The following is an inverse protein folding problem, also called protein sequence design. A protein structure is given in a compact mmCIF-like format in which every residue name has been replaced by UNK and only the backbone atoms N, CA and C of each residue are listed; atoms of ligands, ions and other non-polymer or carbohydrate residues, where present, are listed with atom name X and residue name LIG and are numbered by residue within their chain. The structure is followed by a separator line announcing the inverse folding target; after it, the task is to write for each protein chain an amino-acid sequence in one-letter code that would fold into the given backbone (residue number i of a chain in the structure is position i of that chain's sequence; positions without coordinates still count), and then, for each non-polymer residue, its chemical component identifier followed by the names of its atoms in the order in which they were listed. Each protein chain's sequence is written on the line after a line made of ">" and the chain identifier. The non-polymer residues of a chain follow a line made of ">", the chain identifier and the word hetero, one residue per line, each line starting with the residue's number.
data_IF_363993803701
#
_entry.id   IF_363993803701
#
_cell.length_a   1.000
_cell.length_b   1.000
_cell.length_c   1.000
_cell.angle_alpha   90.00
_cell.angle_beta   90.00
_cell.angle_gamma   90.00
#
_symmetry.space_group_name_H-M   'P 1'
#
loop_
_entity.id
_entity.type
_entity.pdbx_description
1 polymer ?
#
# COMPACT_ATOMS: atom_id res chain seq x y z
N UNK A 1 5.38 12.76 53.88
CA UNK A 1 5.85 12.69 52.38
C UNK A 1 7.12 11.97 52.31
N UNK A 2 7.08 10.46 52.63
CA UNK A 2 8.48 9.52 51.86
C UNK A 2 8.63 10.06 50.82
N UNK A 3 10.04 10.80 50.80
CA UNK A 3 10.44 10.04 48.97
C UNK A 3 10.76 9.08 48.70
N UNK A 4 9.67 8.82 47.63
CA UNK A 4 9.76 7.37 47.27
C UNK A 4 11.29 7.28 46.80
N UNK A 5 12.15 6.18 47.33
CA UNK A 5 13.18 6.04 46.31
C UNK A 5 12.92 5.63 44.98
N UNK A 6 13.22 6.17 43.88
CA UNK A 6 13.30 5.81 42.79
C UNK A 6 13.58 4.23 42.37
N UNK A 7 13.31 3.22 41.63
CA UNK A 7 13.15 2.29 41.12
C UNK A 7 14.64 1.99 40.12
N UNK A 8 15.37 1.23 40.67
CA UNK A 8 16.96 1.28 40.31
C UNK A 8 16.80 -0.05 39.39
N UNK A 9 17.45 0.46 38.01
CA UNK A 9 16.94 -1.18 37.25
C UNK A 9 18.53 -1.57 37.92
N UNK A 10 19.16 -3.15 38.81
CA UNK A 10 20.20 -3.70 38.36
C UNK A 10 21.59 -3.38 37.13
N UNK A 11 22.19 -2.90 37.35
CA UNK A 11 23.72 -3.13 36.56
C UNK A 11 23.78 -4.23 36.13
N UNK A 12 23.98 -5.09 36.79
CA UNK A 12 24.21 -6.67 36.53
C UNK A 12 23.49 -7.53 37.08
N UNK A 13 22.81 -8.61 36.14
CA UNK A 13 22.44 -9.49 37.22
C UNK A 13 22.18 -10.81 37.00
N UNK A 14 21.77 -12.15 37.85
CA UNK A 14 22.35 -13.35 37.61
C UNK A 14 21.31 -13.84 36.17
N UNK A 15 21.61 -15.25 36.09
CA UNK A 15 21.15 -16.05 34.71
C UNK A 15 19.64 -15.91 35.65
N UNK A 16 18.84 -15.62 36.70
CA UNK A 16 17.77 -15.92 36.89
C UNK A 16 17.10 -14.48 37.36
N UNK A 17 17.64 -13.05 36.95
CA UNK A 17 17.45 -11.67 36.87
C UNK A 17 17.41 -11.08 38.52
N UNK A 18 18.11 -11.96 39.39
CA UNK A 18 17.98 -11.59 40.51
C UNK A 18 19.83 -10.45 40.58
N UNK A 19 19.72 -9.35 40.83
CA UNK A 19 20.63 -8.42 41.56
C UNK A 19 21.69 -8.88 41.49
N UNK A 20 22.88 -9.25 41.48
CA UNK A 20 24.22 -9.47 42.34
C UNK A 20 24.51 -8.26 43.05
N UNK A 21 25.44 -8.66 44.27
CA UNK A 21 26.09 -7.78 45.16
C UNK A 21 26.46 -6.26 44.22
N UNK A 22 26.26 -5.30 44.76
CA UNK A 22 26.95 -4.15 44.15
C UNK A 22 28.47 -4.23 43.57
N UNK A 23 29.22 -4.36 44.26
CA UNK A 23 30.38 -4.85 44.71
C UNK A 23 31.38 -5.24 42.93
N UNK A 24 30.18 -6.80 43.01
CA UNK A 24 30.53 -7.61 41.82
C UNK A 24 29.61 -7.14 40.83
N UNK A 25 28.56 -6.23 40.72
CA UNK A 25 27.79 -5.72 39.65
C UNK A 25 29.09 -5.21 38.98
N UNK A 26 29.36 -3.92 39.80
CA UNK A 26 30.64 -2.75 38.82
C UNK A 26 31.71 -3.39 38.66
N UNK A 27 32.29 -4.56 39.20
CA UNK A 27 33.20 -4.95 38.78
C UNK A 27 33.13 -5.91 37.49
N UNK A 28 31.93 -7.00 37.30
CA UNK A 28 31.32 -7.69 36.27
C UNK A 28 31.20 -6.12 35.07
N UNK A 29 30.59 -5.49 35.25
CA UNK A 29 30.71 -4.65 34.31
C UNK A 29 32.03 -4.02 33.73
N UNK A 30 32.87 -3.72 35.07
CA UNK A 30 34.11 -2.81 34.37
C UNK A 30 35.14 -3.68 33.88
N UNK A 31 34.77 -5.00 33.91
CA UNK A 31 35.69 -6.21 33.12
C UNK A 31 35.07 -6.52 31.84
N UNK A 32 33.97 -5.96 31.75
CA UNK A 32 33.63 -6.36 30.29
C UNK A 32 33.40 -5.45 29.06
N UNK A 33 34.69 -3.90 29.47
CA UNK A 33 34.98 -3.14 29.04
C UNK A 33 35.80 -3.39 28.02
N UNK A 34 35.50 -3.07 26.64
CA UNK A 34 36.09 -3.36 25.69
C UNK A 34 37.13 -2.58 24.93
N UNK A 35 38.38 -2.31 26.01
CA UNK A 35 39.33 -1.94 25.46
C UNK A 35 40.44 -2.74 24.46
N UNK A 36 40.99 -1.51 23.80
CA UNK A 36 41.87 -1.86 22.99
C UNK A 36 43.15 -2.15 23.33
N UNK A 37 43.94 -3.24 22.65
CA UNK A 37 45.50 -3.54 22.94
C UNK A 37 45.77 -1.93 23.58
N UNK A 38 46.48 -1.50 24.55
CA UNK A 38 47.22 -0.42 25.68
C UNK A 38 46.65 0.78 25.54
N UNK A 39 45.24 0.37 25.87
CA UNK A 39 44.48 1.53 26.15
C UNK A 39 43.66 1.11 27.75
N UNK A 40 43.93 2.18 28.59
CA UNK A 40 43.43 2.48 29.65
C UNK A 40 42.19 3.18 30.37
N UNK A 41 41.75 2.76 31.60
CA UNK A 41 40.83 3.86 31.65
C UNK A 41 41.50 5.06 32.61
N UNK A 42 40.89 6.43 32.09
CA UNK A 42 41.64 7.53 32.65
C UNK A 42 40.39 8.20 33.78
N UNK A 43 39.37 7.78 33.53
CA UNK A 43 38.07 7.83 34.50
C UNK A 43 36.93 6.51 34.15
N UNK A 44 36.07 6.32 35.22
CA UNK A 44 34.79 5.82 34.98
C UNK A 44 33.60 6.38 35.67
N UNK A 45 32.71 6.81 35.53
CA UNK A 45 31.81 7.12 36.32
C UNK A 45 30.40 6.09 36.19
N UNK A 46 29.76 5.96 36.97
CA UNK A 46 28.75 5.19 37.10
C UNK A 46 27.58 6.17 37.05
N UNK A 47 26.49 6.32 36.09
CA UNK A 47 25.56 7.61 35.79
C UNK A 47 24.09 6.43 35.55
N UNK A 48 23.55 7.48 36.84
CA UNK A 48 21.90 7.15 36.38
C UNK A 48 20.99 8.02 35.68
N UNK A 49 20.28 7.17 34.62
CA UNK A 49 19.83 7.88 33.52
C UNK A 49 17.74 7.82 34.01
N UNK A 50 17.37 8.89 34.30
CA UNK A 50 15.93 9.12 35.18
C UNK A 50 15.02 8.95 33.95
N UNK A 51 14.59 7.80 34.01
CA UNK A 51 13.19 7.94 33.44
C UNK A 51 11.46 8.10 34.36
N UNK A 52 10.53 8.62 33.39
CA UNK A 52 9.06 8.18 34.11
C UNK A 52 8.21 7.36 33.05
N UNK A 53 7.67 6.28 33.53
CA UNK A 53 6.88 5.20 32.85
C UNK A 53 5.29 5.58 33.56
N UNK A 54 4.64 6.47 32.52
CA UNK A 54 3.31 7.02 32.83
C UNK A 54 2.18 5.75 32.37
N UNK A 55 0.96 5.13 32.75
CA UNK A 55 0.06 4.83 32.37
C UNK A 55 -0.98 5.64 31.17
N UNK A 56 -1.05 5.14 30.42
CA UNK A 56 -2.31 5.99 29.37
C UNK A 56 -3.51 5.33 29.21
N UNK A 57 -3.85 3.49 29.51
CA UNK A 57 -4.78 3.22 29.35
C UNK A 57 -4.54 1.65 29.99
N UNK A 58 -5.15 0.89 30.16
CA UNK A 58 -5.47 -0.34 30.82
C UNK A 58 -4.16 -1.08 30.19
N UNK A 59 -2.89 -1.42 30.58
CA UNK A 59 -1.41 -2.01 30.31
C UNK A 59 -0.78 -1.65 28.91
N UNK A 60 -0.73 -0.23 28.47
CA UNK A 60 -0.23 0.89 28.21
C UNK A 60 0.60 1.81 28.57
N UNK A 61 1.82 2.44 28.16
CA UNK A 61 2.10 3.01 29.02
C UNK A 61 3.48 3.86 28.26
N UNK A 62 3.75 4.67 27.96
CA UNK A 62 4.71 6.20 27.45
C UNK A 62 5.84 5.94 28.18
N UNK A 63 7.11 6.19 27.81
CA UNK A 63 8.24 6.09 28.26
C UNK A 63 8.56 7.58 27.95
N UNK A 64 8.92 8.43 29.26
CA UNK A 64 9.31 9.67 28.75
C UNK A 64 11.27 9.82 29.88
N UNK A 65 11.78 10.20 29.15
CA UNK A 65 13.05 10.80 29.57
C UNK A 65 12.88 12.21 30.42
N UNK A 66 13.55 11.88 31.49
CA UNK A 66 12.88 12.52 32.87
C UNK A 66 14.13 14.47 32.19
N UNK A 67 15.56 14.02 31.84
CA UNK A 67 16.84 14.18 31.87
C UNK A 67 16.19 15.71 30.23
N UNK A 68 15.45 15.47 29.72
CA UNK A 68 14.81 16.18 28.06
C UNK A 68 16.25 16.00 27.23
N UNK A 69 17.29 15.36 27.48
CA UNK A 69 18.27 15.03 26.09
C UNK A 69 17.58 14.06 25.13
N UNK A 70 16.55 13.43 25.43
CA UNK A 70 15.87 12.88 24.38
C UNK A 70 14.77 13.25 23.73
N UNK A 71 14.20 13.03 22.46
CA UNK A 71 12.96 13.18 22.11
C UNK A 71 12.82 12.25 20.97
N UNK A 72 10.95 12.61 20.82
CA UNK A 72 10.70 11.77 19.34
C UNK A 72 10.33 12.94 18.28
N UNK A 73 10.19 12.32 17.32
CA UNK A 73 10.03 13.27 15.99
C UNK A 73 9.04 12.27 14.84
N UNK A 74 8.20 12.97 15.02
CA UNK A 74 6.89 12.94 13.86
C UNK A 74 6.84 13.61 12.65
N UNK A 75 6.51 12.91 11.77
CA UNK A 75 6.05 13.51 10.28
C UNK A 75 4.98 13.60 10.05
N UNK A 76 4.10 14.32 10.15
CA UNK A 76 2.73 14.68 10.04
C UNK A 76 2.18 15.37 8.24
N UNK A 77 2.11 14.40 7.35
CA UNK A 77 1.37 14.74 6.14
C UNK A 77 0.39 15.54 5.90
N UNK A 78 0.21 16.45 5.52
CA UNK A 78 -1.09 17.65 5.50
C UNK A 78 -1.43 17.48 3.90
N UNK A 79 -2.72 17.00 4.70
CA UNK A 79 -3.81 16.65 3.45
C UNK A 79 -4.75 17.83 3.05
N UNK A 80 -5.23 18.05 1.85
CA UNK A 80 -5.96 18.92 1.89
C UNK A 80 -7.35 18.97 1.97
N UNK A 81 -8.34 19.91 2.33
CA UNK A 81 -9.50 19.82 2.75
C UNK A 81 -10.73 19.06 2.31
N UNK A 82 -10.77 17.62 2.45
CA UNK A 82 -11.23 16.59 1.48
C UNK A 82 -12.81 16.61 1.93
N UNK A 83 -13.01 17.14 2.70
CA UNK A 83 -14.62 17.44 2.83
C UNK A 83 -15.16 18.85 1.96
N UNK A 84 -14.25 19.98 1.71
CA UNK A 84 -14.72 20.80 0.46
C UNK A 84 -14.90 20.70 -0.46
N UNK A 85 -13.87 19.21 -1.31
CA UNK A 85 -13.63 18.94 -2.43
C UNK A 85 -14.77 17.82 -2.86
N UNK A 86 -15.10 17.19 -1.98
CA UNK A 86 -15.72 16.31 -2.21
C UNK A 86 -17.28 16.41 -2.48
N UNK A 87 -17.53 17.88 -1.76
CA UNK A 87 -18.94 19.04 -1.89
C UNK A 87 -18.65 19.26 -3.62
N UNK A 88 -17.38 20.12 -4.01
CA UNK A 88 -16.95 20.20 -5.15
C UNK A 88 -17.57 19.34 -6.32
N UNK A 89 -17.13 18.19 -6.07
CA UNK A 89 -17.41 16.70 -7.03
C UNK A 89 -18.93 16.97 -7.14
N UNK A 90 -19.39 16.46 -6.25
CA UNK A 90 -20.64 16.16 -5.74
C UNK A 90 -21.65 17.08 -6.89
N UNK A 91 -21.46 18.47 -7.14
CA UNK A 91 -22.13 19.31 -8.47
C UNK A 91 -21.44 19.67 -9.27
N UNK A 92 -20.73 18.22 -10.27
CA UNK A 92 -20.29 17.75 -11.31
C UNK A 92 -20.93 17.68 -12.08
N UNK A 93 -21.34 18.18 -13.35
CA UNK A 93 -22.59 17.54 -14.25
C UNK A 93 -21.76 16.90 -15.75
N UNK A 94 -20.56 17.84 -15.92
CA UNK A 94 -20.05 17.10 -16.81
C UNK A 94 -19.51 16.08 -16.66
N UNK A 95 -19.11 14.82 -17.23
CA UNK A 95 -18.19 13.43 -16.93
C UNK A 95 -16.45 14.07 -17.10
N UNK A 96 -16.48 14.30 -18.38
CA UNK A 96 -15.04 15.15 -18.62
C UNK A 96 -14.19 15.77 -17.29
N UNK A 97 -15.01 16.91 -16.54
CA UNK A 97 -15.05 17.70 -15.39
C UNK A 97 -14.72 16.44 -14.40
N UNK A 98 -15.72 15.85 -14.15
CA UNK A 98 -15.14 15.28 -13.45
C UNK A 98 -13.81 13.81 -13.21
N UNK A 99 -13.88 13.59 -14.39
CA UNK A 99 -12.43 12.98 -14.67
C UNK A 99 -11.36 13.81 -14.47
N UNK A 100 -11.30 15.02 -14.73
CA UNK A 100 -9.71 15.89 -15.37
C UNK A 100 -10.00 16.11 -13.51
N UNK A 101 -10.94 16.73 -12.41
CA UNK A 101 -10.79 16.74 -11.60
C UNK A 101 -10.18 15.60 -10.35
N UNK A 102 -10.73 14.55 -10.64
CA UNK A 102 -10.38 13.15 -10.14
C UNK A 102 -8.72 12.71 -9.92
N UNK A 103 -8.31 13.41 -11.75
CA UNK A 103 -7.13 12.81 -12.04
C UNK A 103 -5.80 14.02 -11.65
N UNK A 104 -6.49 15.29 -11.45
CA UNK A 104 -6.40 16.36 -10.53
C UNK A 104 -5.26 15.75 -9.23
N UNK A 105 -6.63 15.30 -8.50
CA UNK A 105 -6.26 14.72 -7.28
C UNK A 105 -5.22 13.84 -7.05
N UNK A 106 -3.65 14.52 -6.36
CA UNK A 106 -2.59 14.29 -5.67
C UNK A 106 -2.63 13.81 -4.81
N UNK A 107 -3.36 12.86 -4.01
CA UNK A 107 -3.01 12.69 -2.73
C UNK A 107 -2.20 11.93 -1.89
N UNK A 108 -1.61 11.59 -2.88
CA UNK A 108 -0.36 10.27 -2.73
C UNK A 108 0.76 11.13 -2.98
N UNK A 109 0.76 12.54 -3.48
CA UNK A 109 2.09 13.50 -3.51
C UNK A 109 2.39 14.38 -2.67
N UNK A 110 3.15 14.39 -1.37
CA UNK A 110 3.12 15.17 -0.15
C UNK A 110 4.08 16.19 -0.57
N UNK A 111 2.58 17.46 -0.97
CA UNK A 111 3.11 19.00 -0.83
C UNK A 111 3.30 19.53 0.15
N UNK A 112 3.35 19.04 1.29
CA UNK A 112 3.34 19.86 2.51
C UNK A 112 3.82 18.92 3.85
N UNK A 113 4.66 18.72 4.71
CA UNK A 113 5.05 17.94 6.14
C UNK A 113 5.34 19.00 7.14
N UNK A 114 4.81 18.46 8.51
CA UNK A 114 4.75 19.06 9.70
C UNK A 114 5.70 18.45 10.60
N UNK A 115 6.74 18.69 11.10
CA UNK A 115 7.62 18.11 11.96
C UNK A 115 7.41 18.34 13.41
N UNK A 116 7.01 17.43 14.14
CA UNK A 116 6.30 17.40 15.48
C UNK A 116 7.53 16.76 16.49
N UNK A 117 7.86 17.41 17.08
CA UNK A 117 8.97 16.76 18.42
C UNK A 117 7.94 17.00 19.14
N UNK A 118 8.11 15.96 19.81
CA UNK A 118 7.85 15.51 21.79
C UNK A 118 8.88 15.10 22.30
N UNK A 119 9.60 16.47 22.79
CA UNK A 119 10.45 16.34 24.12
C UNK A 119 10.10 15.16 25.13
N UNK A 120 11.41 14.49 25.45
CA UNK A 120 11.62 13.29 26.31
C UNK A 120 10.79 12.28 26.27
N UNK A 121 9.62 11.87 24.78
CA UNK A 121 8.86 10.64 24.86
C UNK A 121 10.01 10.25 24.06
N UNK A 122 10.46 8.66 24.51
CA UNK A 122 11.44 8.08 23.74
C UNK A 122 10.88 6.46 23.40
N UNK A 123 11.06 5.75 22.27
CA UNK A 123 10.54 5.04 21.72
C UNK A 123 11.34 3.56 22.23
N UNK A 124 11.37 3.36 23.51
CA UNK A 124 12.28 2.11 24.16
C UNK A 124 11.36 1.32 24.04
N UNK A 125 11.83 -0.21 24.21
CA UNK A 125 11.05 -1.10 24.74
C UNK A 125 12.03 -1.28 25.83
N UNK A 126 11.51 -1.16 27.05
CA UNK A 126 11.60 -2.10 28.50
C UNK A 126 10.49 -3.10 29.02
N UNK A 127 10.08 -4.34 28.39
CA UNK A 127 9.14 -5.09 28.76
C UNK A 127 10.58 -6.10 29.86
N UNK A 128 11.39 -6.15 29.46
CA UNK A 128 12.59 -6.60 30.22
C UNK A 128 12.27 -6.51 31.92
N UNK A 129 11.95 -5.02 31.89
CA UNK A 129 11.80 -4.95 33.55
C UNK A 129 10.86 -5.73 34.62
N UNK A 130 10.11 -6.42 33.95
CA UNK A 130 8.83 -7.16 34.38
C UNK A 130 9.72 -8.31 34.94
N UNK A 131 10.65 -8.94 34.56
CA UNK A 131 11.75 -10.39 34.85
C UNK A 131 12.33 -9.71 35.73
N UNK A 132 13.05 -8.59 35.80
CA UNK A 132 13.91 -7.85 37.19
C UNK A 132 13.26 -8.15 38.17
N UNK A 133 14.00 -8.35 39.38
CA UNK A 133 14.29 -8.06 40.66
C UNK A 133 14.65 -6.24 40.92
N UNK A 134 13.92 -5.53 41.51
CA UNK A 134 14.40 -4.20 41.30
C UNK A 134 15.39 -4.07 42.36
N UNK A 135 16.75 -3.28 42.48
CA UNK A 135 17.48 -3.34 43.50
C UNK A 135 17.71 -2.13 44.01
N UNK A 136 17.17 -2.51 45.54
CA UNK A 136 16.59 -1.82 46.80
C UNK A 136 17.89 -0.79 47.20
N UNK A 137 18.71 -1.79 47.57
CA UNK A 137 20.06 -1.35 47.99
C UNK A 137 20.80 -0.35 47.03
N UNK A 138 20.93 -0.75 46.07
CA UNK A 138 21.80 -0.37 44.90
C UNK A 138 21.40 1.45 44.79
N UNK A 139 21.84 2.72 45.21
CA UNK A 139 21.55 3.91 45.33
C UNK A 139 22.24 4.46 44.12
N UNK A 140 22.42 5.35 43.05
CA UNK A 140 23.00 5.83 42.63
C UNK A 140 23.08 7.11 42.51
N UNK A 141 23.90 8.01 42.88
CA UNK A 141 24.13 9.51 43.57
C UNK A 141 24.14 10.34 42.64
N UNK A 142 24.71 9.97 41.48
CA UNK A 142 24.79 10.76 40.28
C UNK A 142 23.95 10.43 38.79
N UNK A 143 22.82 11.52 38.94
CA UNK A 143 21.82 11.00 37.70
C UNK A 143 22.36 12.15 37.16
N UNK A 144 21.12 11.98 35.50
CA UNK A 144 21.44 13.14 34.87
C UNK A 144 20.21 14.14 35.60
N UNK A 145 20.34 15.46 35.26
CA UNK A 145 19.56 16.32 36.03
C UNK A 145 18.12 16.25 35.58
N UNK A 146 17.44 15.93 36.28
CA UNK A 146 15.81 15.99 36.07
C UNK A 146 15.05 17.76 35.65
N UNK A 147 14.52 17.64 34.52
CA UNK A 147 13.88 18.83 33.97
C UNK A 147 12.43 18.41 33.70
N UNK A 148 11.86 17.72 33.44
CA UNK A 148 10.69 17.49 33.16
C UNK A 148 9.87 17.40 34.13
N UNK A 149 9.08 18.50 33.84
CA UNK A 149 7.64 18.82 35.01
C UNK A 149 6.55 18.08 34.55
N UNK A 150 5.66 17.70 35.33
CA UNK A 150 3.90 17.30 34.99
C UNK A 150 3.70 17.74 34.46
N UNK A 151 3.61 19.16 34.11
CA UNK A 151 2.58 19.76 33.27
C UNK A 151 2.98 19.60 31.53
N UNK A 152 4.38 19.71 31.62
CA UNK A 152 4.85 18.99 30.34
C UNK A 152 4.48 17.85 29.73
N UNK A 153 4.72 16.69 30.92
CA UNK A 153 4.17 15.56 30.48
C UNK A 153 2.62 15.50 29.90
N UNK A 154 1.80 16.16 30.85
CA UNK A 154 0.29 16.45 30.60
C UNK A 154 0.80 16.57 28.86
N UNK A 155 0.87 18.16 28.19
CA UNK A 155 1.35 18.78 27.33
C UNK A 155 1.58 17.55 26.18
N UNK A 156 3.18 17.00 26.26
CA UNK A 156 3.24 15.81 25.56
C UNK A 156 2.50 14.96 24.71
N UNK A 157 1.94 14.28 26.32
CA UNK A 157 1.10 12.99 26.30
C UNK A 157 -0.01 13.82 25.17
N UNK A 158 -1.01 15.05 25.60
CA UNK A 158 -1.86 15.53 24.76
C UNK A 158 -1.57 15.98 23.30
N UNK A 159 -0.13 15.68 22.88
CA UNK A 159 -0.04 16.22 21.63
C UNK A 159 0.29 14.49 20.58
N UNK A 160 0.42 13.79 21.98
CA UNK A 160 1.20 12.60 21.08
C UNK A 160 -0.31 11.96 20.91
N UNK A 161 -0.96 12.23 21.60
CA UNK A 161 -3.03 11.67 21.49
C UNK A 161 -3.56 12.08 20.90
N UNK A 162 -3.12 13.32 19.94
CA UNK A 162 -3.64 14.68 19.23
C UNK A 162 -3.05 13.58 17.89
N UNK A 163 -2.03 13.34 17.40
CA UNK A 163 -1.60 12.74 16.37
C UNK A 163 -2.27 11.18 16.39
N UNK A 164 -2.27 10.66 16.98
CA UNK A 164 -3.22 9.19 17.31
C UNK A 164 -4.95 9.41 16.69
N UNK A 165 -5.38 10.35 17.17
CA UNK A 165 -6.90 10.79 16.76
C UNK A 165 -6.57 11.71 15.59
N UNK A 166 -6.28 12.22 14.99
CA UNK A 166 -5.66 12.99 13.85
C UNK A 166 -5.91 11.88 12.86
N UNK A 167 -4.77 10.47 13.00
CA UNK A 167 -4.69 9.58 11.75
C UNK A 167 -6.00 8.67 11.85
N UNK A 168 -6.75 8.45 12.44
CA UNK A 168 -8.23 7.75 13.14
C UNK A 168 -8.85 9.03 12.20
N UNK A 169 -9.10 10.63 12.12
CA UNK A 169 -10.23 11.16 11.86
C UNK A 169 -9.95 10.89 10.19
N UNK A 170 -8.55 11.31 9.77
CA UNK A 170 -7.86 11.40 8.60
C UNK A 170 -8.54 10.41 7.53
N UNK A 171 -8.15 8.93 8.45
CA UNK A 171 -8.36 7.57 7.62
C UNK A 171 -9.84 7.41 7.43
N UNK A 172 -10.97 7.96 8.21
CA UNK A 172 -12.60 8.27 8.49
C UNK A 172 -12.85 9.10 7.30
N UNK A 173 -12.14 10.40 7.36
CA UNK A 173 -12.39 11.24 6.59
C UNK A 173 -11.87 10.45 4.81
N UNK A 174 -10.96 9.75 4.81
CA UNK A 174 -10.81 9.90 3.04
C UNK A 174 -11.63 8.83 3.10
N UNK A 175 -12.12 8.00 4.07
CA UNK A 175 -13.31 6.91 3.78
C UNK A 175 -14.83 7.18 3.08
N UNK A 176 -15.03 8.39 4.14
CA UNK A 176 -15.65 9.37 3.35
C UNK A 176 -16.14 10.01 2.25
N UNK A 177 -14.88 10.16 1.93
CA UNK A 177 -14.48 10.88 0.61
C UNK A 177 -14.36 10.14 -0.69
N UNK A 178 -14.09 8.88 -0.57
CA UNK A 178 -14.09 7.74 -1.44
C UNK A 178 -15.63 7.46 -1.54
N UNK A 179 -16.59 7.33 -0.68
CA UNK A 179 -17.53 6.80 -0.80
C UNK A 179 -19.13 7.83 -1.66
N UNK A 180 -17.90 9.26 -1.63
CA UNK A 180 -18.97 10.35 -2.35
C UNK A 180 -18.38 10.25 -3.77
N UNK A 181 -16.96 10.16 -3.99
CA UNK A 181 -16.29 9.65 -5.53
C UNK A 181 -17.44 8.35 -6.14
N UNK A 182 -17.54 7.62 -5.18
CA UNK A 182 -18.29 6.33 -5.82
C UNK A 182 -19.83 6.58 -6.41
N UNK A 183 -20.34 7.46 -5.22
CA UNK A 183 -21.59 8.03 -5.42
C UNK A 183 -21.78 8.62 -6.76
N UNK A 184 -20.75 9.79 -7.12
CA UNK A 184 -20.80 10.58 -8.41
C UNK A 184 -20.58 9.70 -9.42
N UNK A 185 -19.49 8.98 -9.39
CA UNK A 185 -19.38 7.92 -10.48
C UNK A 185 -20.45 7.20 -10.75
N UNK A 186 -21.27 6.25 -9.90
CA UNK A 186 -22.52 5.76 -10.04
C UNK A 186 -23.58 6.34 -10.80
N UNK A 187 -23.76 7.72 -10.61
CA UNK A 187 -24.44 8.68 -10.82
C UNK A 187 -24.58 8.86 -12.28
N UNK A 188 -23.02 9.00 -12.96
CA UNK A 188 -22.57 8.88 -14.18
C UNK A 188 -22.47 7.92 -15.05
N UNK A 189 -22.56 6.63 -14.24
CA UNK A 189 -22.50 5.35 -15.01
C UNK A 189 -24.03 5.25 -15.19
N UNK A 190 -24.98 5.52 -14.42
CA UNK A 190 -26.47 4.98 -14.81
C UNK A 190 -27.03 5.65 -15.61
N UNK A 191 -26.20 6.85 -15.36
CA UNK A 191 -27.04 7.75 -17.20
C UNK A 191 -26.50 8.12 -18.76
N UNK A 192 -25.41 7.15 -18.29
CA UNK A 192 -24.45 6.57 -19.35
C UNK A 192 -25.64 5.43 -19.51
N UNK A 193 -25.60 4.31 -19.26
CA UNK A 193 -26.78 3.14 -19.29
C UNK A 193 -28.12 3.66 -19.55
N UNK A 194 -28.74 4.03 -19.02
CA UNK A 194 -30.24 5.17 -19.74
C UNK A 194 -29.87 5.21 -20.88
N UNK A 195 -28.75 6.19 -21.39
CA UNK A 195 -28.70 6.63 -22.89
C UNK A 195 -28.54 5.33 -23.31
N UNK A 196 -27.45 4.48 -23.57
CA UNK A 196 -27.62 3.48 -24.54
C UNK A 196 -28.91 2.67 -24.18
N UNK A 197 -29.73 2.84 -23.52
CA UNK A 197 -30.97 2.04 -23.39
C UNK A 197 -32.16 3.14 -24.73
N UNK A 198 -32.09 4.34 -24.32
CA UNK A 198 -32.85 5.06 -25.36
C UNK A 198 -32.35 4.76 -26.66
N UNK A 199 -30.93 4.85 -27.01
CA UNK A 199 -30.43 4.93 -28.45
C UNK A 199 -30.88 3.91 -29.02
N UNK A 200 -30.75 2.34 -27.68
CA UNK A 200 -31.64 1.16 -28.46
C UNK A 200 -32.68 0.98 -28.66
N UNK A 201 -33.55 1.84 -28.30
CA UNK A 201 -34.69 1.46 -28.28
C UNK A 201 -35.03 2.60 -29.48
N UNK A 202 -34.45 3.61 -29.38
CA UNK A 202 -34.91 5.11 -30.67
C UNK A 202 -34.85 3.92 -32.41
N UNK A 203 -33.56 3.29 -32.20
CA UNK A 203 -33.15 2.81 -33.58
C UNK A 203 -33.81 1.35 -33.88
N UNK A 204 -33.83 0.71 -32.33
CA UNK A 204 -35.06 -0.52 -32.73
C UNK A 204 -36.36 -0.32 -33.12
N UNK A 205 -37.03 1.08 -32.99
CA UNK A 205 -37.98 1.61 -33.40
C UNK A 205 -38.55 1.68 -35.03
N UNK A 206 -37.62 2.63 -35.14
CA UNK A 206 -37.35 3.02 -36.49
C UNK A 206 -36.48 1.38 -37.71
N UNK A 207 -36.05 0.73 -37.20
CA UNK A 207 -35.87 -0.53 -38.01
C UNK A 207 -36.83 -1.29 -38.00
N UNK A 208 -38.21 -1.32 -37.20
CA UNK A 208 -38.85 -2.41 -37.00
C UNK A 208 -40.18 -1.79 -38.00
N UNK A 209 -40.30 -0.68 -38.05
CA UNK A 209 -40.68 0.76 -38.67
C UNK A 209 -40.94 -0.05 -40.28
N UNK A 210 -39.47 0.30 -40.70
CA UNK A 210 -38.78 0.00 -41.83
C UNK A 210 -39.14 -1.16 -41.99
N UNK A 211 -38.86 -2.42 -41.54
CA UNK A 211 -38.81 -3.74 -42.22
C UNK A 211 -40.72 -3.77 -42.43
N UNK A 212 -41.43 -2.94 -41.45
CA UNK A 212 -43.02 -3.11 -41.93
C UNK A 212 -42.84 -2.77 -43.13
N UNK A 213 -42.49 -1.51 -43.36
CA UNK A 213 -42.70 -0.75 -44.87
C UNK A 213 -42.13 -1.37 -45.69
N UNK A 214 -41.07 -2.33 -45.78
CA UNK A 214 -40.41 -3.36 -46.60
C UNK A 214 -41.55 -4.20 -46.52
N UNK A 215 -42.19 -4.94 -46.02
CA UNK A 215 -42.75 -6.02 -45.71
C UNK A 215 -44.14 -5.77 -46.77
N UNK A 216 -44.87 -4.54 -46.58
CA UNK A 216 -46.00 -3.93 -47.16
C UNK A 216 -45.47 -3.96 -48.70
N UNK A 217 -44.49 -3.50 -49.28
CA UNK A 217 -43.70 -2.96 -50.59
C UNK A 217 -43.86 -4.40 -51.33
N UNK A 218 -43.35 -5.20 -50.54
CA UNK A 218 -43.12 -6.90 -51.04
C UNK A 218 -43.97 -7.28 -51.58
N UNK A 219 -45.06 -7.48 -50.50
CA UNK A 219 -46.64 -7.49 -51.10
C UNK A 219 -46.85 -7.01 -52.40
N UNK A 220 -46.66 -5.65 -52.64
CA UNK A 220 -47.23 -4.68 -53.85
C UNK A 220 -46.49 -5.33 -54.81
N UNK A 221 -44.62 -5.56 -55.05
CA UNK A 221 -43.98 -5.53 -55.62
C UNK A 221 -44.22 -7.34 -56.01
N UNK A 222 -43.95 -7.82 -55.33
CA UNK A 222 -44.12 -9.12 -56.20
C UNK A 222 -45.04 -9.56 -56.60
N UNK A 223 -46.41 -9.47 -57.13
CA UNK A 223 -46.88 -9.31 -58.17
C UNK A 223 -47.32 -8.83 -59.10
N UNK A 224 -46.62 -7.70 -59.08
CA UNK A 224 -46.25 -6.98 -60.06
C UNK A 224 -45.32 -7.76 -61.24
N UNK A 225 -44.05 -7.35 -60.53
CA UNK A 225 -43.11 -8.48 -60.91
C UNK A 225 -43.07 -9.88 -61.41
N UNK A 226 -44.10 -10.83 -60.94
CA UNK A 226 -44.92 -11.59 -61.14
C UNK A 226 -45.59 -11.63 -62.72
N UNK A 227 -46.79 -10.77 -62.94
CA UNK A 227 -47.11 -10.46 -63.92
C UNK A 227 -46.44 -10.06 -65.26
N UNK A 228 -45.08 -8.46 -64.75
CA UNK A 228 -44.01 -8.00 -65.87
C UNK A 228 -43.14 -9.28 -66.42
N UNK A 229 -42.89 -10.83 -65.75
CA UNK A 229 -42.28 -11.52 -65.83
C UNK A 229 -43.18 -12.48 -66.54
N UNK A 230 -44.58 -12.91 -66.41
CA UNK A 230 -45.33 -13.60 -67.11
C UNK A 230 -46.04 -12.75 -68.41
N UNK A 231 -46.11 -11.54 -68.97
CA UNK A 231 -46.25 -10.73 -69.97
C UNK A 231 -45.36 -10.92 -70.94
N UNK A 232 -43.63 -10.90 -70.74
CA UNK A 232 -42.58 -10.84 -71.19
C UNK A 232 -42.17 -12.73 -71.85
N UNK A 233 -42.46 -13.37 -70.85
CA UNK A 233 -42.39 -14.88 -71.00
C UNK A 233 -43.11 -15.32 -72.05
N UNK A 234 -44.69 -14.90 -72.01
CA UNK A 234 -45.49 -15.48 -72.84
C UNK A 234 -45.53 -14.90 -74.71
N UNK A 235 -44.76 -13.68 -74.01
CA UNK A 235 -44.51 -12.87 -75.50
C UNK A 235 -43.05 -13.51 -76.15
N UNK A 236 -41.89 -14.09 -75.63
CA UNK A 236 -40.79 -14.43 -75.89
C UNK A 236 -40.59 -16.07 -76.04
N UNK A 237 -41.83 -16.87 -75.50
CA UNK A 237 -41.87 -18.59 -75.81
C UNK A 237 -42.23 -18.70 -77.33
N UNK A 238 -43.28 -18.07 -77.65
CA UNK A 238 -43.64 -17.84 -78.72
C UNK A 238 -42.20 -18.27 -80.14
N UNK A 239 -41.59 -17.34 -80.14
CA UNK A 239 -40.33 -17.10 -80.93
C UNK A 239 -39.43 -18.21 -80.38
N UNK A 240 -39.18 -18.43 -79.44
CA UNK A 240 -37.95 -19.65 -78.64
C UNK A 240 -38.81 -20.84 -78.99
N UNK A 241 -40.26 -21.32 -79.22
CA UNK A 241 -40.78 -22.46 -79.46
C UNK A 241 -40.65 -22.21 -81.73
N UNK A 242 -40.79 -21.71 -82.43
CA UNK A 242 -40.40 -21.31 -83.21
C UNK A 242 -39.37 -21.21 -83.84
N UNK A 243 -37.89 -20.83 -83.35
CA UNK A 243 -36.70 -21.19 -83.30
C UNK A 243 -36.44 -22.44 -82.87
N UNK A 244 -36.85 -23.30 -82.31
CA UNK A 244 -36.39 -25.08 -81.62
C UNK A 244 -37.72 -25.94 -82.89
N UNK A 245 -38.39 -25.82 -83.37
CA UNK A 245 -39.30 -26.46 -83.95
C UNK A 245 -38.41 -25.86 -85.38
N UNK A 246 -37.84 -24.91 -85.77
CA UNK A 246 -36.93 -24.83 -86.89
C UNK A 246 -35.51 -25.49 -87.14
N UNK A 247 -34.76 -25.72 -85.57
CA UNK A 247 -33.75 -26.15 -85.48
C UNK A 247 -33.90 -27.53 -85.44
N UNK A 248 -35.27 -28.31 -85.34
CA UNK A 248 -35.67 -29.71 -85.23
C UNK A 248 -35.96 -30.50 -86.68
N UNK A 249 -36.80 -29.56 -86.89
CA UNK A 249 -36.99 -29.49 -88.61
C UNK A 249 -35.89 -29.96 -89.39
N UNK A 250 -34.77 -28.99 -88.94
CA UNK A 250 -33.38 -29.19 -89.71
C UNK A 250 -32.36 -30.01 -89.61
N UNK A 251 -32.32 -30.44 -88.00
CA UNK A 251 -31.64 -31.66 -87.70
C UNK A 251 -32.21 -33.13 -88.58
N UNK A 252 -33.74 -33.07 -88.33
CA UNK A 252 -34.22 -34.45 -89.21
C UNK A 252 -33.45 -34.24 -90.89
N UNK A 253 -33.66 -32.95 -91.40
CA UNK A 253 -33.20 -32.80 -92.68
C UNK A 253 -31.43 -33.29 -92.24
N UNK A 254 -30.83 -32.65 -91.56
CA UNK A 254 -29.44 -32.92 -91.55
C UNK A 254 -28.93 -34.46 -91.42
N UNK A 255 -29.63 -35.47 -91.06
CA UNK A 255 -29.58 -36.62 -90.96
C UNK A 255 -30.24 -37.61 -91.88
N UNK A 256 -31.12 -36.83 -92.80
CA UNK A 256 -31.56 -37.42 -94.45
C UNK A 256 -30.46 -37.41 -95.41
N UNK A 257 -29.55 -36.55 -94.71
CA UNK A 257 -28.80 -36.43 -95.77
C UNK A 257 -28.63 -35.05 -96.81
N UNK A 258 -29.75 -34.11 -96.56
CA UNK A 258 -30.06 -33.07 -97.59
C UNK A 258 -29.42 -31.69 -96.84
N UNK A 259 -28.94 -31.69 -96.02
CA UNK A 259 -27.66 -30.14 -95.36
C UNK A 259 -26.74 -30.64 -94.60
N UNK A 260 -26.06 -29.84 -94.56
CA UNK A 260 -24.72 -29.69 -94.03
C UNK A 260 -24.76 -29.26 -92.75
N UNK A 261 -23.90 -29.76 -92.13
CA UNK A 261 -23.65 -29.64 -90.45
C UNK A 261 -23.49 -28.04 -90.42
N UNK A 262 -22.86 -26.99 -91.16
CA UNK A 262 -22.61 -25.90 -90.59
C UNK A 262 -24.10 -25.04 -90.77
N UNK A 263 -25.09 -25.61 -91.11
CA UNK A 263 -26.07 -24.95 -91.32
C UNK A 263 -27.20 -25.61 -89.97
N UNK A 264 -26.97 -26.50 -89.46
CA UNK A 264 -27.08 -26.85 -88.13
C UNK A 264 -26.88 -25.96 -87.30
N UNK A 265 -25.89 -25.98 -86.99
CA UNK A 265 -24.94 -25.08 -86.37
C UNK A 265 -25.57 -24.02 -86.33
N UNK A 266 -25.80 -23.01 -87.17
CA UNK A 266 -26.00 -21.91 -87.14
C UNK A 266 -27.83 -21.41 -86.33
N UNK A 267 -28.67 -22.92 -86.53
CA UNK A 267 -29.50 -22.76 -85.98
C UNK A 267 -29.48 -22.94 -84.67
N UNK A 268 -28.49 -23.71 -84.31
CA UNK A 268 -28.38 -23.91 -82.66
C UNK A 268 -27.91 -23.38 -82.29
N UNK A 269 -26.71 -21.68 -82.94
CA UNK A 269 -26.22 -20.70 -81.93
C UNK A 269 -27.36 -19.90 -81.96
N UNK A 270 -28.53 -20.10 -83.21
CA UNK A 270 -29.91 -18.98 -82.77
C UNK A 270 -30.39 -19.47 -81.74
N UNK A 271 -30.73 -20.82 -81.64
CA UNK A 271 -31.55 -21.51 -80.31
C UNK A 271 -30.94 -20.67 -78.71
N UNK A 272 -29.51 -20.90 -78.38
CA UNK A 272 -29.12 -20.45 -77.60
C UNK A 272 -28.71 -19.10 -77.20
N UNK A 273 -28.64 -18.00 -78.49
CA UNK A 273 -28.67 -16.49 -78.38
C UNK A 273 -30.03 -16.20 -77.87
N UNK A 274 -31.40 -17.11 -78.49
CA UNK A 274 -32.76 -16.78 -77.82
C UNK A 274 -32.84 -17.48 -76.31
N UNK A 275 -32.33 -18.74 -75.94
CA UNK A 275 -31.68 -18.44 -74.25
C UNK A 275 -31.29 -17.65 -73.70
N UNK A 276 -30.20 -17.00 -74.23
CA UNK A 276 -29.36 -15.82 -73.59
C UNK A 276 -29.95 -15.15 -73.39
N UNK A 277 -30.80 -14.58 -74.23
CA UNK A 277 -31.58 -13.24 -74.73
C UNK A 277 -33.02 -13.31 -73.33
N UNK A 278 -33.33 -14.43 -73.11
CA UNK A 278 -34.50 -14.90 -72.24
C UNK A 278 -33.90 -14.69 -71.11
N UNK A 279 -32.67 -15.02 -70.36
CA UNK A 279 -31.67 -14.93 -69.38
C UNK A 279 -31.58 -13.24 -68.98
N UNK A 280 -31.43 -12.63 -70.19
CA UNK A 280 -31.18 -11.24 -70.14
C UNK A 280 -32.22 -10.56 -69.76
N UNK A 281 -33.52 -10.69 -70.27
CA UNK A 281 -34.98 -10.41 -70.20
C UNK A 281 -35.11 -10.29 -69.04
N UNK A 282 -34.80 -12.16 -68.36
CA UNK A 282 -35.21 -11.79 -66.96
C UNK A 282 -34.59 -10.79 -65.81
N UNK A 283 -33.24 -10.75 -66.13
CA UNK A 283 -32.36 -9.57 -65.61
C UNK A 283 -32.99 -8.25 -65.82
N UNK A 284 -33.66 -7.92 -66.61
CA UNK A 284 -33.75 -6.44 -67.08
C UNK A 284 -35.40 -6.18 -66.28
N UNK A 285 -35.86 -7.31 -66.17
CA UNK A 285 -37.11 -7.13 -65.73
C UNK A 285 -37.13 -7.40 -63.97
N UNK A 286 -36.51 -8.08 -63.66
CA UNK A 286 -35.63 -8.37 -62.02
C UNK A 286 -35.11 -7.05 -61.55
N UNK A 287 -34.34 -6.21 -62.04
CA UNK A 287 -32.89 -5.85 -61.60
C UNK A 287 -34.10 -3.98 -61.32
N UNK A 288 -34.74 -3.83 -61.56
CA UNK A 288 -35.64 -2.30 -60.44
C UNK A 288 -36.25 -2.76 -59.42
N UNK A 289 -36.74 -4.05 -59.72
CA UNK A 289 -37.47 -4.57 -58.43
C UNK A 289 -36.24 -4.81 -56.96
N UNK A 290 -35.12 -5.53 -57.54
CA UNK A 290 -33.90 -6.11 -56.78
C UNK A 290 -33.26 -4.95 -55.99
N UNK A 291 -33.38 -3.53 -57.52
CA UNK A 291 -32.57 -2.43 -57.20
C UNK A 291 -33.23 -1.60 -55.62
N UNK A 292 -34.83 -1.18 -55.70
CA UNK A 292 -35.45 -0.74 -54.45
C UNK A 292 -34.99 -1.53 -53.17
N UNK A 293 -35.28 -2.87 -53.90
CA UNK A 293 -35.26 -3.43 -52.17
C UNK A 293 -33.29 -3.77 -51.44
N UNK A 294 -32.51 -3.35 -52.55
CA UNK A 294 -31.14 -3.58 -52.12
C UNK A 294 -31.16 -1.77 -51.49
N UNK A 295 -31.64 -0.47 -51.60
CA UNK A 295 -31.77 0.65 -51.33
C UNK A 295 -32.39 0.63 -49.88
N UNK A 296 -33.49 -0.38 -49.56
CA UNK A 296 -34.38 -0.20 -48.51
C UNK A 296 -33.59 -1.13 -47.46
N UNK A 297 -32.53 -2.40 -47.85
CA UNK A 297 -31.71 -2.82 -46.83
C UNK A 297 -30.08 -1.94 -46.79
N UNK A 298 -29.71 -1.02 -47.47
CA UNK A 298 -28.89 -0.26 -47.18
C UNK A 298 -29.33 0.50 -45.76
N UNK A 299 -30.41 1.60 -46.31
CA UNK A 299 -31.46 1.71 -45.09
C UNK A 299 -31.01 1.49 -43.66
N UNK A 300 -31.95 -0.04 -44.09
CA UNK A 300 -31.73 -0.85 -42.54
C UNK A 300 -30.45 -0.80 -41.89
N UNK A 301 -28.84 -1.15 -42.46
CA UNK A 301 -27.70 -1.65 -42.69
C UNK A 301 -27.45 -0.03 -42.28
N UNK A 302 -27.59 1.00 -42.32
CA UNK A 302 -27.23 2.43 -42.06
C UNK A 302 -27.43 2.60 -40.80
N UNK A 303 -28.78 2.44 -40.55
CA UNK A 303 -29.62 2.50 -39.08
C UNK A 303 -29.03 1.89 -37.94
N UNK A 304 -28.61 0.92 -38.32
CA UNK A 304 -27.38 -0.40 -37.55
C UNK A 304 -26.29 0.06 -37.05
N UNK A 305 -25.82 0.55 -38.02
CA UNK A 305 -24.29 0.86 -37.89
C UNK A 305 -24.26 2.77 -37.23
N UNK A 306 -24.99 3.41 -37.25
CA UNK A 306 -25.38 4.58 -36.74
C UNK A 306 -25.35 4.18 -34.93
N UNK A 307 -26.44 3.08 -35.08
CA UNK A 307 -26.89 2.77 -33.36
C UNK A 307 -25.42 1.92 -32.82
N UNK A 308 -24.71 1.13 -33.44
CA UNK A 308 -23.58 0.72 -33.06
C UNK A 308 -22.24 1.74 -32.66
N UNK A 309 -22.14 2.61 -33.77
CA UNK A 309 -21.23 3.92 -33.41
C UNK A 309 -21.67 4.32 -32.09
N UNK A 310 -22.51 4.97 -31.96
CA UNK A 310 -23.05 5.73 -30.52
C UNK A 310 -23.33 4.54 -29.41
N UNK A 311 -23.57 3.30 -29.50
CA UNK A 311 -23.22 2.83 -28.06
C UNK A 311 -21.95 2.51 -28.08
N UNK A 312 -21.07 2.13 -29.10
CA UNK A 312 -19.31 2.41 -28.83
C UNK A 312 -18.95 3.47 -28.37
N UNK A 313 -19.48 4.67 -28.43
CA UNK A 313 -19.20 6.00 -27.95
C UNK A 313 -19.61 6.20 -26.57
N UNK A 314 -20.72 5.92 -26.17
CA UNK A 314 -21.07 5.45 -24.74
C UNK A 314 -20.30 4.54 -23.89
N UNK A 315 -19.85 3.35 -24.35
CA UNK A 315 -19.04 2.11 -23.64
C UNK A 315 -17.72 2.78 -23.76
N UNK A 316 -17.01 3.69 -24.17
CA UNK A 316 -16.01 4.02 -24.36
C UNK A 316 -15.94 5.14 -23.07
N UNK A 317 -16.89 5.95 -23.46
CA UNK A 317 -17.11 6.86 -22.01
C UNK A 317 -16.91 6.31 -20.36
N UNK A 318 -17.80 4.82 -20.42
CA UNK A 318 -18.23 4.33 -19.06
C UNK A 318 -16.75 3.78 -18.73
N UNK A 319 -15.57 3.44 -20.09
CA UNK A 319 -14.36 2.51 -19.69
C UNK A 319 -13.24 3.87 -18.84
N UNK A 320 -13.42 4.87 -19.89
CA UNK A 320 -13.39 5.82 -19.45
C UNK A 320 -12.77 6.32 -18.11
N UNK A 321 -14.18 6.77 -17.75
CA UNK A 321 -14.20 6.97 -16.10
C UNK A 321 -14.54 5.69 -15.16
N UNK A 322 -14.18 4.49 -15.51
CA UNK A 322 -13.88 3.16 -14.51
C UNK A 322 -12.42 3.10 -15.00
N UNK A 323 -11.83 3.40 -15.53
CA UNK A 323 -10.41 3.95 -15.35
C UNK A 323 -9.56 4.62 -14.78
N UNK A 324 -10.14 5.96 -14.65
CA UNK A 324 -10.10 7.30 -13.79
C UNK A 324 -10.36 7.00 -12.30
N UNK A 325 -11.54 5.85 -12.31
CA UNK A 325 -11.66 5.41 -10.54
C UNK A 325 -10.69 4.65 -10.26
N UNK A 326 -10.61 3.35 -11.04
CA UNK A 326 -9.28 2.94 -10.58
C UNK A 326 -8.25 3.39 -10.21
N UNK A 327 -7.28 4.08 -10.92
CA UNK A 327 -6.59 4.71 -10.74
C UNK A 327 -6.66 5.91 -9.52
N UNK A 328 -8.04 6.58 -9.29
CA UNK A 328 -7.94 6.99 -8.25
C UNK A 328 -8.07 5.95 -7.03
N UNK A 329 -8.02 5.41 -7.08
CA UNK A 329 -8.63 4.27 -5.92
C UNK A 329 -6.90 3.72 -5.78
N UNK A 330 -6.41 3.15 -6.78
CA UNK A 330 -4.96 2.90 -6.13
C UNK A 330 -3.77 4.00 -5.73
N UNK A 331 -4.62 5.04 -5.75
CA UNK A 331 -3.66 6.34 -5.03
C UNK A 331 -4.08 6.45 -3.71
N UNK A 332 -5.22 6.52 -3.32
CA UNK A 332 -5.84 6.57 -1.73
C UNK A 332 -5.43 4.93 -1.32
N UNK A 333 -5.26 4.06 -1.82
CA UNK A 333 -4.65 2.76 -0.84
C UNK A 333 -3.20 3.48 -0.66
N UNK A 334 -2.54 3.68 -1.30
CA UNK A 334 -0.95 4.18 -0.94
C UNK A 334 -0.97 5.13 0.11
N UNK A 335 -2.09 5.76 0.11
CA UNK A 335 -2.02 6.89 1.10
C UNK A 335 -2.74 6.34 2.35
N UNK A 336 -3.96 5.33 1.95
CA UNK A 336 -3.72 4.45 4.01
C UNK A 336 -2.78 3.63 4.30
N UNK A 337 -2.14 3.08 3.59
CA UNK A 337 -0.85 2.15 3.73
C UNK A 337 -0.22 3.18 4.10
N UNK A 338 0.77 4.42 4.10
CA UNK A 338 0.88 5.24 4.35
C UNK A 338 0.41 5.48 5.77
N UNK A 339 -0.53 6.00 6.17
CA UNK A 339 -1.37 6.17 7.41
C UNK A 339 -1.53 5.07 8.12
N UNK A 340 -1.92 3.71 7.69
CA UNK A 340 -0.64 2.44 8.76
C UNK A 340 0.26 2.76 9.42
N UNK A 341 1.60 2.95 8.04
CA UNK A 341 2.40 2.73 8.64
C UNK A 341 2.80 3.74 9.74
N UNK A 342 2.16 5.33 9.30
CA UNK A 342 2.36 6.11 10.99
C UNK A 342 1.84 5.68 11.89
N UNK A 343 0.57 4.83 12.04
CA UNK A 343 -0.26 4.30 13.32
C UNK A 343 0.70 3.09 14.03
N UNK A 344 1.07 2.05 13.12
CA UNK A 344 2.24 1.37 13.48
C UNK A 344 3.40 2.20 13.90
N UNK A 345 3.75 3.00 13.95
CA UNK A 345 4.78 3.85 14.43
C UNK A 345 4.72 4.67 15.75
N UNK A 346 3.38 4.88 15.74
CA UNK A 346 2.84 5.65 17.08
C UNK A 346 2.82 4.88 17.95
N UNK A 347 2.11 3.41 17.37
CA UNK A 347 1.33 2.13 18.32
C UNK A 347 2.87 1.65 19.28
N UNK A 348 4.04 1.69 18.75
CA UNK A 348 5.51 1.00 18.99
C UNK A 348 5.73 1.91 20.12
N UNK A 349 5.10 2.94 20.33
CA UNK A 349 5.42 4.09 21.94
C UNK A 349 4.84 3.01 22.85
N UNK A 350 4.10 2.30 22.55
CA UNK A 350 2.98 1.91 23.90
C UNK A 350 3.75 0.59 24.39
N UNK A 351 4.22 1.01 25.07
CA UNK A 351 4.78 -0.42 25.95
C UNK A 351 3.82 -1.18 27.44
N UNK A 352 3.95 -2.43 27.29
CA UNK A 352 3.47 -2.96 28.32
C UNK A 352 3.84 -3.61 29.47
N UNK A 353 3.23 -3.50 30.71
CA UNK A 353 4.02 -4.29 32.06
C UNK A 353 2.86 -4.79 32.20
N UNK A 354 3.36 -6.10 32.81
CA UNK A 354 2.69 -6.70 33.53
C UNK A 354 2.84 -6.26 34.89
N UNK A 355 4.06 -6.63 35.67
CA UNK A 355 4.46 -6.83 37.27
C UNK A 355 3.76 -4.88 37.77
N UNK A 356 3.41 -3.60 36.83
CA UNK A 356 2.95 -2.63 37.51
C UNK A 356 1.55 -2.41 37.08
N UNK A 357 0.91 -1.88 38.11
CA UNK A 357 -0.42 -1.47 38.40
C UNK A 357 -0.20 -0.34 38.17
N UNK A 358 0.51 0.87 38.70
CA UNK A 358 1.11 1.98 38.89
C UNK A 358 0.37 3.37 37.83
N UNK A 359 -0.17 4.37 38.28
CA UNK A 359 -0.18 5.06 37.08
C UNK A 359 0.99 6.05 36.25
N UNK A 360 1.91 5.97 37.63
CA UNK A 360 3.41 6.55 37.18
C UNK A 360 4.38 5.85 38.14
N UNK A 361 5.47 5.22 37.15
CA UNK A 361 6.46 4.41 37.52
C UNK A 361 7.96 5.19 37.26
N UNK A 362 8.69 5.63 38.20
CA UNK A 362 9.84 6.39 38.34
C UNK A 362 10.87 5.02 38.21
N UNK A 363 11.92 5.17 37.37
CA UNK A 363 12.86 3.85 37.14
C UNK A 363 14.21 4.61 36.64
N UNK A 364 15.34 4.68 37.33
CA UNK A 364 16.80 5.01 37.19
C UNK A 364 17.46 3.65 36.22
N UNK A 365 17.94 4.15 35.26
CA UNK A 365 19.08 2.94 34.04
C UNK A 365 20.03 3.35 34.30
N UNK A 366 21.07 2.49 34.92
CA UNK A 366 22.08 2.56 35.44
C UNK A 366 23.11 2.70 33.67
N UNK A 367 23.94 3.21 34.27
CA UNK A 367 24.99 3.10 32.59
C UNK A 367 26.78 3.40 33.32
N UNK A 368 27.70 2.93 33.02
CA UNK A 368 28.96 2.86 33.12
C UNK A 368 29.88 3.98 32.00
N UNK A 369 30.04 4.92 32.15
CA UNK A 369 31.19 5.37 30.85
C UNK A 369 32.50 5.39 31.16
N UNK A 370 33.07 4.83 30.71
CA UNK A 370 34.53 5.49 30.61
C UNK A 370 35.15 5.53 29.98
N UNK A 371 35.73 6.99 30.45
CA UNK A 371 36.97 7.60 29.08
C UNK A 371 38.32 6.75 29.08
N UNK A 372 38.93 6.58 28.41
CA UNK A 372 39.59 6.30 27.75
C UNK A 372 41.64 7.20 27.87
N UNK A 373 42.34 6.91 28.04
CA UNK A 373 43.42 7.13 27.36
C UNK A 373 43.73 7.58 25.91
N UNK A 374 43.48 7.20 25.22
CA UNK A 374 42.76 7.56 23.86
C UNK A 374 41.45 8.21 23.13
N UNK A 375 41.42 9.09 24.60
CA UNK A 375 40.20 10.04 24.73
C UNK A 375 38.58 9.42 24.28
N UNK A 376 38.43 8.22 24.49
CA UNK A 376 37.00 7.24 23.55
C UNK A 376 35.98 7.30 25.25
N UNK A 377 35.26 7.09 24.61
CA UNK A 377 33.79 6.52 25.71
C UNK A 377 33.78 5.30 25.45
N UNK A 378 33.54 4.04 26.54
CA UNK A 378 32.91 3.09 26.24
C UNK A 378 31.70 3.14 27.16
N UNK A 379 30.80 2.95 26.62
CA UNK A 379 29.38 3.01 27.24
C UNK A 379 29.28 1.77 27.59
N UNK A 380 28.63 1.05 29.53
CA UNK A 380 28.71 -0.07 29.73
C UNK A 380 26.82 0.28 30.14
N UNK A 381 26.16 -0.83 29.30
CA UNK A 381 24.84 -0.82 30.00
C UNK A 381 24.47 -1.96 30.71
N UNK A 382 23.28 -2.04 31.24
CA UNK A 382 22.44 -3.14 32.09
C UNK A 382 22.73 -4.58 31.23
N UNK A 383 23.35 -5.90 31.65
CA UNK A 383 23.69 -6.98 31.91
C UNK A 383 23.13 -7.99 32.46
N UNK A 384 23.35 -9.24 31.93
CA UNK A 384 23.28 -10.50 32.71
C UNK A 384 24.40 -11.43 32.47
N UNK A 385 25.16 -11.36 33.73
CA UNK A 385 25.83 -12.28 34.25
C UNK A 385 25.94 -14.09 34.00
N UNK A 386 26.85 -14.77 33.61
CA UNK A 386 26.47 -16.05 33.81
C UNK A 386 26.97 -16.99 34.38
N UNK A 387 27.90 -16.27 35.59
CA UNK A 387 28.07 -16.93 36.83
C UNK A 387 29.51 -17.85 36.57
N UNK A 388 29.44 -19.11 36.87
CA UNK A 388 30.80 -19.81 37.09
C UNK A 388 31.34 -20.10 35.17
N UNK A 389 32.82 -19.95 35.90
CA UNK A 389 33.54 -19.98 34.06
C UNK A 389 33.33 -21.39 33.81
N UNK A 390 32.72 -21.95 32.60
CA UNK A 390 32.86 -23.12 31.63
C UNK A 390 34.40 -23.72 31.67
N UNK A 391 34.84 -24.25 31.97
CA UNK A 391 36.21 -24.91 31.01
C UNK A 391 37.15 -24.57 31.55
N UNK A 392 38.34 -25.76 32.10
CA UNK A 392 39.72 -25.45 32.33
C UNK A 392 41.03 -24.48 31.32
N UNK A 393 40.41 -24.26 29.98
CA UNK A 393 41.10 -23.75 29.10
C UNK A 393 41.23 -22.70 28.74
N UNK A 394 41.69 -21.34 29.44
CA UNK A 394 41.77 -20.17 28.80
C UNK A 394 40.61 -19.54 30.06
N UNK A 395 40.49 -18.92 30.88
CA UNK A 395 39.76 -18.43 31.84
C UNK A 395 39.84 -17.12 32.21
N UNK A 396 40.37 -16.31 30.56
CA UNK A 396 40.32 -14.95 30.56
C UNK A 396 38.72 -14.57 30.45
N UNK A 397 38.37 -13.52 31.41
CA UNK A 397 37.35 -13.06 30.89
C UNK A 397 36.63 -12.64 29.79
N UNK A 398 35.86 -12.89 29.33
CA UNK A 398 35.44 -12.37 27.48
C UNK A 398 33.87 -11.81 27.99
N UNK A 399 33.78 -10.59 27.18
CA UNK A 399 32.89 -9.75 26.62
C UNK A 399 31.49 -11.39 25.77
N UNK A 400 31.44 -11.88 25.65
CA UNK A 400 31.18 -13.43 25.38
C UNK A 400 30.88 -14.10 26.02
N UNK A 401 30.94 -14.09 27.53
CA UNK A 401 30.95 -14.88 28.88
C UNK A 401 29.69 -13.84 29.37
N UNK A 402 29.66 -12.84 28.65
CA UNK A 402 28.12 -11.88 29.20
C UNK A 402 27.17 -12.68 28.00
N UNK A 403 25.87 -12.91 29.06
CA UNK A 403 24.33 -13.05 27.76
C UNK A 403 24.56 -11.72 27.00
N UNK A 404 24.80 -12.05 25.61
CA UNK A 404 25.02 -10.75 24.96
C UNK A 404 23.49 -10.02 24.51
N UNK A 405 23.12 -9.06 25.21
CA UNK A 405 22.95 -7.85 24.21
C UNK A 405 21.91 -7.56 23.53
N UNK A 406 20.74 -8.56 23.31
CA UNK A 406 20.00 -8.43 22.11
C UNK A 406 18.17 -8.47 22.84
N UNK A 407 18.14 -8.37 24.23
CA UNK A 407 16.78 -7.87 24.46
C UNK A 407 16.24 -6.92 24.92
N UNK A 408 17.42 -6.01 24.96
CA UNK A 408 17.31 -4.56 25.53
C UNK A 408 18.08 -4.07 24.72
N UNK A 409 17.04 -3.23 23.97
CA UNK A 409 17.52 -1.99 22.56
C UNK A 409 17.02 -0.80 23.35
N UNK A 410 18.74 -0.27 24.42
CA UNK A 410 19.47 0.68 24.63
C UNK A 410 20.16 1.97 23.96
N UNK A 411 19.65 1.60 22.22
CA UNK A 411 20.82 2.69 21.33
C UNK A 411 20.63 3.96 21.68
N UNK A 412 19.97 4.38 21.63
CA UNK A 412 19.76 5.57 21.68
C UNK A 412 19.81 6.27 22.92
N UNK A 413 19.99 5.77 23.75
CA UNK A 413 20.93 6.07 25.06
C UNK A 413 22.33 5.92 24.82
N UNK A 414 23.10 4.97 24.65
CA UNK A 414 24.28 4.57 24.22
C UNK A 414 24.74 5.91 23.04
N UNK A 415 23.78 6.51 22.28
CA UNK A 415 24.67 7.50 20.83
C UNK A 415 25.20 8.40 21.71
N UNK A 416 24.25 9.08 22.76
CA UNK A 416 24.49 10.16 23.81
C UNK A 416 25.71 10.10 24.48
N UNK A 417 25.25 9.04 24.99
CA UNK A 417 27.12 8.72 25.93
C UNK A 417 28.03 8.58 26.00
N UNK A 418 28.24 8.11 24.34
CA UNK A 418 29.35 8.04 23.62
C UNK A 418 30.14 9.48 23.43
N UNK A 419 29.33 10.26 23.71
CA UNK A 419 30.16 11.48 23.53
C UNK A 419 30.27 12.27 24.69
N UNK A 420 29.58 12.19 25.73
CA UNK A 420 29.59 12.61 27.34
C UNK A 420 30.93 13.24 27.49
N UNK A 421 31.07 14.48 27.72
CA UNK A 421 32.25 15.47 27.82
C UNK A 421 33.01 15.28 28.97
N UNK A 422 31.96 15.30 30.30
CA UNK A 422 32.43 15.46 31.84
C UNK A 422 32.64 14.46 32.65
N UNK A 423 32.79 13.08 31.83
CA UNK A 423 33.22 11.85 32.55
C UNK A 423 34.17 12.08 34.17
N UNK A 424 33.38 11.96 35.26
CA UNK A 424 34.33 12.28 36.48
C UNK A 424 34.60 10.78 36.70
N UNK A 425 35.21 10.54 37.83
CA UNK A 425 35.84 9.00 38.55
C UNK A 425 34.99 8.73 39.43
N UNK A 426 33.97 8.90 39.62
CA UNK A 426 33.36 8.44 40.92
C UNK A 426 33.11 6.95 40.98
N UNK A 427 33.41 6.10 40.22
CA UNK A 427 33.65 4.49 40.28
C UNK A 427 34.79 4.66 41.65
N UNK A 428 36.00 5.22 41.31
CA UNK A 428 37.39 4.89 41.91
C UNK A 428 37.04 5.61 43.33
N UNK A 429 36.58 7.07 42.84
CA UNK A 429 35.80 7.80 44.30
C UNK A 429 35.29 7.03 45.25
N UNK A 430 34.30 5.97 45.16
CA UNK A 430 33.84 5.67 46.21
C UNK A 430 33.34 3.97 46.01
N UNK A 431 34.00 3.91 45.23
CA UNK A 431 33.40 2.13 45.04
C UNK A 431 34.78 0.90 45.03
N UNK A 432 35.46 1.82 45.15
CA UNK A 432 37.45 1.06 45.26
C UNK A 432 37.34 -0.14 46.20
N UNK A 433 36.50 0.00 46.93
CA UNK A 433 36.56 -1.35 48.32
C UNK A 433 35.71 -2.74 47.31
N UNK A 434 34.63 -2.13 47.39
CA UNK A 434 33.87 -3.08 46.78
C UNK A 434 34.36 -3.70 46.07
N UNK A 435 34.55 -2.86 44.61
CA UNK A 435 35.15 -3.43 43.09
C UNK A 435 36.38 -4.66 43.76
N UNK A 436 37.35 -4.00 44.79
CA UNK A 436 38.46 -4.96 44.73
C UNK A 436 37.70 -6.36 45.91
N UNK A 437 36.60 -6.27 46.36
CA UNK A 437 35.93 -7.87 47.11
C UNK A 437 35.53 -8.17 45.38
N UNK A 438 34.42 -7.29 44.83
CA UNK A 438 33.57 -7.94 43.67
C UNK A 438 35.17 -8.82 42.81
N UNK A 439 35.78 -8.57 42.64
CA UNK A 439 37.53 -9.29 41.99
C UNK A 439 37.25 -10.57 42.46
N UNK A 440 37.83 -10.81 43.64
CA UNK A 440 38.30 -12.01 44.30
C UNK A 440 37.15 -13.05 43.88
N UNK A 441 35.08 -12.21 44.32
CA UNK A 441 34.34 -13.24 43.98
C UNK A 441 34.31 -13.75 42.57
N UNK A 442 34.72 -12.82 41.41
CA UNK A 442 34.44 -13.14 40.21
C UNK A 442 36.19 -14.30 39.81
N UNK A 443 36.77 -14.12 40.89
CA UNK A 443 37.95 -15.03 40.38
C UNK A 443 37.36 -16.11 41.18
N UNK A 444 37.21 -16.49 42.19
CA UNK A 444 36.22 -17.55 42.83
C UNK A 444 34.96 -18.38 41.81
N UNK A 445 34.45 -17.13 41.13
CA UNK A 445 33.80 -18.11 40.20
C UNK A 445 34.25 -18.18 38.81
N UNK A 446 35.63 -18.24 39.05
CA UNK A 446 36.92 -19.68 37.72
C UNK A 446 37.14 -18.26 36.61
N UNK A 447 36.90 -17.04 36.72
CA UNK A 447 37.55 -15.97 36.03
C UNK A 447 38.65 -15.83 36.61
N UNK A 448 39.60 -15.05 35.53
CA UNK A 448 41.16 -14.77 35.97
C UNK A 448 40.41 -12.71 35.55
N UNK A 449 40.36 -12.28 36.85
CA UNK A 449 40.09 -11.05 36.80
C UNK A 449 41.03 -10.29 37.40
N UNK A 450 41.46 -8.58 37.34
CA UNK A 450 42.67 -8.01 37.64
C UNK A 450 42.72 -8.08 39.40
N UNK A 451 43.68 -8.16 40.07
CA UNK A 451 44.22 -7.80 41.60
C UNK A 451 43.61 -6.76 42.29
N UNK A 452 43.42 -5.91 41.89
CA UNK A 452 42.93 -4.39 42.36
C UNK A 452 42.24 -3.52 41.66
N UNK A 453 41.69 -2.51 41.78
CA UNK A 453 40.75 -2.03 40.44
C UNK A 453 41.92 -0.40 40.03
N UNK A 454 43.07 -0.55 40.67
CA UNK A 454 44.18 0.44 39.83
C UNK A 454 44.61 0.09 38.80
N UNK A 455 44.64 -1.59 38.57
CA UNK A 455 45.21 -2.39 37.40
C UNK A 455 44.12 -1.84 36.32
N UNK A 456 43.05 -1.51 36.11
CA UNK A 456 42.34 -0.87 35.11
C UNK A 456 42.93 0.25 34.65
N UNK A 457 43.07 1.42 35.29
CA UNK A 457 43.45 2.50 35.54
C UNK A 457 45.23 2.80 34.54
N UNK A 458 46.50 1.64 34.58
CA UNK A 458 47.22 1.21 34.39
C UNK A 458 47.38 0.91 33.13
#
# INVERSE_FOLDING_TARGET
>A
MDSSKANVIPLVVDQSYHPLPIGKQLTVALLSADLERGESFVAAELIGWPLLIKKVNEGKYLIFDKSEVLFSKFTKKVYPDLFSIAEDLKKIENLDDFIKRLEQLRLDEIKSSIEINIPSLINVNLSYIDKLELDKEFTIDETLPEKLTMEDIKTYLNIFMGLCNEINSLKSNISNFVSVVDSVYLKFKERLESEAEEVKKKYSEVIEYKKSEIAKKIEELEPKLEQELREKYDSFLKELIDAEVNLSKMEVRYEAGLVEEPEVNELKKKVDEKISQLINMRKDVESPYLKIMKNEKEFINSQLNEMNNYLSNINSKIKLVSEAIKKFKMRIDKVMQDLDNTERYLNSFYNSFEKFNDDEIEIIIPFIVIRTNKNRNIVIKPMIYKGKAQGMLSRLFKRTDLYLEHQINLSIFLNYLKNYQDVKDNIREKYSQEINEGLKEVEKDGWKSRDDINEFYS
#
